data_IF_927551040353
#
_entry.id   IF_927551040353
#
_cell.length_a   1.000
_cell.length_b   1.000
_cell.length_c   1.000
_cell.angle_alpha   90.00
_cell.angle_beta   90.00
_cell.angle_gamma   90.00
#
_symmetry.space_group_name_H-M   'P 1'
#
loop_
_entity.id
_entity.type
_entity.pdbx_description
1 polymer ?
#
# COMPACT_ATOMS: atom_id res chain seq x y z
N UNK A 1 2.65 32.22 -75.92
CA UNK A 1 3.35 31.88 -74.43
C UNK A 1 2.63 31.88 -73.73
N UNK A 2 2.87 30.18 -73.12
CA UNK A 2 1.74 29.93 -71.69
C UNK A 2 3.29 29.40 -70.81
N UNK A 3 3.16 29.81 -69.61
CA UNK A 3 4.08 29.83 -68.53
C UNK A 3 3.16 29.23 -67.41
N UNK A 4 3.77 27.83 -67.45
CA UNK A 4 3.43 26.57 -66.36
C UNK A 4 4.16 27.44 -64.90
N UNK A 5 3.00 27.55 -64.15
CA UNK A 5 3.60 27.43 -62.85
C UNK A 5 3.67 26.53 -62.04
N UNK A 6 4.81 26.14 -61.61
CA UNK A 6 4.78 24.68 -60.87
C UNK A 6 4.62 25.36 -59.24
N UNK A 7 3.57 24.75 -58.82
CA UNK A 7 2.71 24.64 -57.60
C UNK A 7 3.55 23.24 -56.63
N UNK A 8 4.72 24.03 -55.98
CA UNK A 8 5.35 22.92 -54.94
C UNK A 8 4.46 22.71 -53.70
N UNK A 9 4.04 22.24 -53.53
CA UNK A 9 3.29 21.60 -52.18
C UNK A 9 4.04 21.12 -51.42
N UNK A 10 4.23 22.36 -50.68
CA UNK A 10 4.90 21.74 -49.11
C UNK A 10 4.40 20.69 -48.32
N UNK A 11 4.41 19.57 -48.35
CA UNK A 11 3.80 18.59 -47.09
C UNK A 11 4.96 18.77 -46.04
N UNK A 12 3.60 19.27 -44.90
CA UNK A 12 4.15 19.69 -43.56
C UNK A 12 3.89 18.13 -43.09
N UNK A 13 4.42 17.23 -42.71
CA UNK A 13 4.32 16.23 -41.97
C UNK A 13 4.60 16.68 -40.42
N UNK A 14 3.66 16.93 -39.94
CA UNK A 14 3.37 17.24 -37.92
C UNK A 14 3.86 16.18 -37.37
N UNK A 15 4.86 15.67 -36.98
CA UNK A 15 5.64 14.97 -35.88
C UNK A 15 4.92 15.22 -34.70
N UNK A 16 3.38 14.73 -34.79
CA UNK A 16 2.74 14.67 -33.07
C UNK A 16 4.05 13.51 -32.19
N UNK A 17 4.82 14.17 -31.75
CA UNK A 17 4.93 13.28 -30.52
C UNK A 17 4.44 13.52 -29.21
N UNK A 18 3.91 11.87 -29.55
CA UNK A 18 2.98 11.75 -28.24
C UNK A 18 3.73 11.48 -27.13
N UNK A 19 3.76 12.29 -26.03
CA UNK A 19 4.43 12.66 -25.03
C UNK A 19 3.73 11.51 -24.29
N UNK A 20 3.91 9.97 -23.99
CA UNK A 20 4.11 9.22 -22.95
C UNK A 20 4.06 10.05 -21.24
N UNK A 21 3.05 10.18 -20.94
CA UNK A 21 2.76 10.91 -19.57
C UNK A 21 2.96 9.35 -19.19
N UNK A 22 4.41 9.09 -18.59
CA UNK A 22 4.46 8.11 -17.48
C UNK A 22 4.22 8.70 -15.95
N UNK A 23 3.02 8.53 -15.30
CA UNK A 23 2.26 8.71 -13.96
C UNK A 23 3.62 7.76 -12.98
N UNK A 24 4.96 8.70 -12.91
CA UNK A 24 6.21 8.06 -11.75
C UNK A 24 4.56 7.92 -10.89
N UNK A 25 5.08 6.20 -9.47
CA UNK A 25 4.40 6.31 -8.11
C UNK A 25 5.12 7.61 -7.85
N UNK A 26 4.26 8.73 -6.81
CA UNK A 26 4.73 9.61 -6.18
C UNK A 26 4.58 9.02 -4.87
N UNK A 27 5.27 9.70 -4.06
CA UNK A 27 5.57 8.54 -2.32
C UNK A 27 5.99 10.46 -1.75
N UNK A 28 5.39 10.68 -0.62
CA UNK A 28 5.66 11.52 0.52
C UNK A 28 6.88 10.78 1.22
N UNK A 29 8.08 11.75 1.52
CA UNK A 29 8.50 11.62 1.99
C UNK A 29 9.20 11.16 3.41
N UNK A 30 7.57 12.49 3.91
CA UNK A 30 7.54 12.80 5.37
C UNK A 30 6.69 12.02 6.36
N UNK A 31 5.74 10.97 5.68
CA UNK A 31 5.12 9.98 5.90
C UNK A 31 5.13 9.01 6.34
N UNK A 32 4.92 8.19 7.17
CA UNK A 32 5.39 7.03 7.76
C UNK A 32 4.20 6.47 8.80
N UNK A 33 4.49 5.16 8.93
CA UNK A 33 3.24 4.06 9.92
C UNK A 33 4.32 3.28 10.22
N UNK A 34 3.63 2.30 11.54
CA UNK A 34 4.24 1.45 12.19
C UNK A 34 4.27 0.32 12.09
N UNK A 35 5.18 -0.69 12.31
CA UNK A 35 5.50 -2.29 12.41
C UNK A 35 5.57 -2.52 14.01
N UNK A 36 4.66 -2.88 14.36
CA UNK A 36 4.92 -3.04 16.25
C UNK A 36 5.25 -1.45 16.65
N UNK A 37 7.14 -1.23 16.99
CA UNK A 37 7.11 -0.55 17.50
C UNK A 37 8.38 0.48 16.31
N UNK A 38 8.45 -0.11 15.50
CA UNK A 38 9.40 0.14 14.21
C UNK A 38 8.23 1.56 13.46
N UNK A 39 9.17 2.62 13.43
CA UNK A 39 9.05 3.71 12.27
C UNK A 39 9.08 3.66 11.23
N UNK A 40 8.22 3.05 10.13
CA UNK A 40 8.72 2.94 8.21
C UNK A 40 7.66 3.41 7.45
N UNK A 41 8.65 4.18 6.61
CA UNK A 41 7.95 4.25 5.24
C UNK A 41 7.79 3.24 4.68
N UNK A 42 6.88 3.05 4.07
CA UNK A 42 6.63 1.68 2.81
C UNK A 42 6.83 0.48 3.43
N UNK A 43 6.82 -0.11 4.79
CA UNK A 43 6.98 -1.30 4.85
C UNK A 43 6.54 -2.08 4.11
N UNK A 44 7.63 -3.23 3.76
CA UNK A 44 7.33 -4.66 3.19
C UNK A 44 6.21 -5.51 3.80
N UNK A 45 5.96 -5.62 5.75
CA UNK A 45 5.52 -6.22 6.23
C UNK A 45 4.48 -5.25 7.16
N UNK A 46 3.60 -5.53 7.63
CA UNK A 46 2.62 -4.91 8.89
C UNK A 46 2.14 -5.75 9.66
N UNK A 47 2.13 -6.23 11.24
CA UNK A 47 2.49 -7.11 11.60
C UNK A 47 1.18 -6.67 13.06
N UNK A 48 -0.19 -7.22 12.80
CA UNK A 48 -0.91 -6.89 13.79
C UNK A 48 -0.68 -7.15 15.32
N UNK A 49 -0.24 -8.59 15.85
CA UNK A 49 0.29 -9.11 17.20
C UNK A 49 1.58 -9.39 17.22
N UNK A 50 2.15 -8.21 17.93
CA UNK A 50 3.55 -7.98 17.80
C UNK A 50 4.37 -8.89 18.64
N UNK A 51 3.62 -9.72 19.26
CA UNK A 51 4.18 -10.88 20.56
C UNK A 51 4.58 -11.89 19.55
N UNK A 52 3.75 -12.49 19.11
CA UNK A 52 3.85 -13.87 18.31
C UNK A 52 3.57 -13.86 16.50
N UNK A 53 3.59 -12.86 15.83
CA UNK A 53 3.00 -12.26 14.66
C UNK A 53 2.04 -13.43 13.73
N UNK A 54 1.19 -13.63 14.89
CA UNK A 54 -0.53 -14.70 14.82
C UNK A 54 -0.71 -14.31 13.23
N UNK A 55 -0.94 -12.83 13.17
CA UNK A 55 -1.51 -12.04 12.05
C UNK A 55 -0.53 -11.47 11.76
N UNK A 56 -0.31 -11.33 10.33
CA UNK A 56 0.58 -10.52 9.85
C UNK A 56 -0.25 -10.06 8.18
N UNK A 57 0.32 -8.94 7.64
CA UNK A 57 0.39 -8.79 5.93
C UNK A 57 1.62 -8.82 5.64
N UNK A 58 3.03 -9.19 4.22
CA UNK A 58 3.60 -9.60 4.02
C UNK A 58 3.55 -9.39 2.52
N UNK A 59 5.56 -9.33 2.00
CA UNK A 59 5.23 -8.98 0.51
C UNK A 59 4.49 -7.80 -0.31
N UNK A 60 4.22 -6.46 0.86
CA UNK A 60 3.66 -5.45 0.54
C UNK A 60 4.36 -4.13 -0.94
N UNK A 61 3.42 -3.99 -1.69
CA UNK A 61 3.95 -3.48 -2.29
C UNK A 61 2.61 -2.05 -2.51
N UNK A 62 3.03 -1.06 -2.12
CA UNK A 62 2.88 0.02 -2.62
C UNK A 62 2.57 1.05 -3.66
N UNK A 63 1.26 1.22 -4.11
CA UNK A 63 1.07 1.94 -5.36
C UNK A 63 0.91 3.39 -5.09
N UNK A 64 0.52 4.07 -3.96
CA UNK A 64 0.53 5.48 -3.20
C UNK A 64 1.17 5.49 -1.67
N UNK A 65 1.74 6.71 -1.68
CA UNK A 65 1.70 7.14 -0.11
C UNK A 65 2.14 8.57 -0.30
N UNK A 66 1.18 9.07 0.95
CA UNK A 66 0.73 10.55 0.99
C UNK A 66 0.42 10.99 2.21
N UNK A 67 0.02 11.88 2.06
CA UNK A 67 -1.35 13.08 3.18
C UNK A 67 -2.60 12.42 2.99
N UNK A 68 -3.14 12.16 2.32
CA UNK A 68 -4.53 11.64 2.22
C UNK A 68 -4.41 9.90 2.54
N UNK A 69 -3.34 9.14 2.38
CA UNK A 69 -3.44 8.04 2.71
C UNK A 69 -2.40 6.95 1.78
N UNK A 70 -2.04 5.73 2.61
CA UNK A 70 -1.05 4.70 1.32
C UNK A 70 -2.32 3.60 0.57
N UNK A 71 -2.29 3.03 -0.78
CA UNK A 71 -2.75 1.86 -1.28
C UNK A 71 -1.67 1.19 -1.49
N UNK A 72 -1.81 -0.15 -1.59
CA UNK A 72 -1.32 -1.33 -2.04
C UNK A 72 -1.62 -2.31 -2.00
N UNK A 73 -0.61 -3.61 -2.38
CA UNK A 73 -1.40 -4.93 -1.88
C UNK A 73 0.13 -5.62 -1.53
N UNK A 74 -0.64 -6.86 -0.47
CA UNK A 74 0.22 -7.79 -0.05
C UNK A 74 -0.20 -9.05 0.20
N UNK A 75 0.21 -10.11 1.07
CA UNK A 75 -0.53 -11.31 0.96
C UNK A 75 -0.95 -11.53 2.67
N UNK A 76 -2.20 -11.37 2.92
CA UNK A 76 -2.58 -11.62 4.14
C UNK A 76 -2.24 -12.64 5.04
N UNK A 77 -1.66 -13.17 6.19
CA UNK A 77 -1.26 -14.39 6.83
C UNK A 77 -1.55 -14.50 8.11
N UNK A 78 -2.21 -15.56 8.58
CA UNK A 78 -2.64 -16.13 9.65
C UNK A 78 -2.43 -17.61 10.36
N UNK A 79 -2.03 -17.56 11.75
CA UNK A 79 -1.67 -18.71 11.92
C UNK A 79 -3.00 -18.92 12.58
N UNK A 80 -3.03 -20.43 12.76
CA UNK A 80 -4.01 -20.90 13.60
C UNK A 80 -3.95 -21.47 14.27
N UNK A 81 -2.99 -21.53 14.77
CA UNK A 81 -2.38 -22.17 16.22
C UNK A 81 -3.13 -23.75 16.39
N UNK A 82 -3.51 -24.38 15.70
CA UNK A 82 -3.38 -25.61 15.41
C UNK A 82 -2.49 -26.64 15.15
N UNK A 83 -2.04 -27.63 15.81
CA UNK A 83 -2.22 -27.75 17.29
C UNK A 83 -1.59 -27.02 18.19
N UNK A 84 -0.84 -25.99 17.87
CA UNK A 84 -0.35 -25.09 18.89
C UNK A 84 0.23 -24.00 17.65
N UNK A 85 0.51 -22.69 18.26
CA UNK A 85 1.36 -21.56 17.06
C UNK A 85 2.74 -21.91 16.87
N UNK A 86 3.45 -22.87 17.39
CA UNK A 86 4.81 -23.14 16.95
C UNK A 86 4.70 -23.89 15.90
N UNK A 87 3.87 -24.52 15.85
CA UNK A 87 3.64 -25.92 14.58
C UNK A 87 2.31 -25.58 13.41
N UNK A 88 1.64 -24.64 14.18
CA UNK A 88 0.31 -24.01 13.51
C UNK A 88 0.55 -23.77 11.84
N UNK A 89 -0.14 -24.46 11.48
CA UNK A 89 -0.85 -24.04 9.80
C UNK A 89 -0.97 -22.25 9.58
N UNK A 90 -0.15 -21.92 8.62
CA UNK A 90 -0.87 -20.53 7.92
C UNK A 90 -1.96 -20.70 6.52
N UNK A 91 -2.70 -19.60 7.07
CA UNK A 91 -3.97 -19.77 5.66
C UNK A 91 -3.26 -18.00 5.46
N UNK A 92 -3.02 -18.02 4.06
CA UNK A 92 -2.78 -16.88 3.39
C UNK A 92 -3.70 -16.62 2.16
N UNK A 93 -3.93 -15.28 1.98
CA UNK A 93 -5.14 -14.84 0.98
C UNK A 93 -4.02 -13.28 0.94
N UNK A 94 -4.44 -13.05 -1.04
CA UNK A 94 -4.27 -11.86 -1.43
C UNK A 94 -4.63 -10.65 -0.93
N UNK A 95 -4.69 -9.82 -0.38
CA UNK A 95 -5.37 -8.68 -0.06
C UNK A 95 -5.06 -7.21 -0.67
N UNK A 96 -6.16 -6.29 -0.83
CA UNK A 96 -5.71 -4.97 -1.24
C UNK A 96 -5.74 -4.10 0.07
N UNK A 97 -5.14 -3.45 0.34
CA UNK A 97 -4.46 -2.62 1.95
C UNK A 97 -4.75 -1.12 1.61
N UNK A 98 -5.34 -0.50 2.32
CA UNK A 98 -5.15 0.84 2.40
C UNK A 98 -4.48 1.27 3.63
N UNK A 99 -4.19 2.33 4.17
CA UNK A 99 -3.55 2.87 5.37
C UNK A 99 -4.35 4.25 5.26
N UNK A 100 -4.94 5.49 6.34
CA UNK A 100 -5.50 6.35 6.41
C UNK A 100 -5.07 6.94 7.90
N UNK A 101 -5.90 7.80 7.74
CA UNK A 101 -6.34 8.09 9.28
C UNK A 101 -4.42 8.72 9.74
N UNK A 102 -3.90 9.95 9.50
CA UNK A 102 -3.10 11.06 9.55
C UNK A 102 -3.07 11.33 10.90
N UNK A 103 -1.50 11.04 11.63
CA UNK A 103 -1.23 11.40 13.21
C UNK A 103 0.26 12.11 13.41
N UNK A 104 0.05 13.29 14.38
CA UNK A 104 1.40 13.14 14.50
C UNK A 104 1.85 12.67 15.85
N UNK A 105 2.90 12.04 15.79
CA UNK A 105 3.19 10.94 17.04
C UNK A 105 4.57 11.17 16.98
N UNK A 106 4.95 11.96 18.17
CA UNK A 106 6.17 12.02 18.54
C UNK A 106 6.85 13.17 17.49
N UNK A 107 5.95 14.03 16.65
CA UNK A 107 6.55 15.34 15.84
C UNK A 107 6.67 14.40 14.44
N UNK A 108 6.40 13.22 14.41
CA UNK A 108 6.13 12.68 13.15
C UNK A 108 4.94 12.23 12.10
N UNK A 109 4.56 12.85 11.04
CA UNK A 109 3.21 12.27 10.03
C UNK A 109 2.91 10.82 10.23
N UNK A 110 2.29 10.15 11.10
CA UNK A 110 1.91 8.78 11.22
C UNK A 110 0.57 8.30 10.46
N UNK A 111 0.33 7.13 8.78
CA UNK A 111 -0.50 6.54 9.19
C UNK A 111 -1.22 5.52 9.26
N UNK A 112 -1.99 5.64 11.01
CA UNK A 112 -2.51 5.32 11.89
C UNK A 112 -3.40 3.94 11.36
N UNK A 113 -4.46 3.40 10.07
CA UNK A 113 -5.42 2.65 10.66
C UNK A 113 -4.84 2.11 9.19
N UNK A 114 -5.12 0.45 9.57
CA UNK A 114 -4.91 0.10 8.11
C UNK A 114 -5.98 -1.38 7.97
N UNK A 115 -6.69 -1.08 7.19
CA UNK A 115 -7.95 -1.29 6.25
C UNK A 115 -6.87 -2.70 5.05
N UNK A 116 -7.51 -4.10 5.36
CA UNK A 116 -7.27 -4.98 4.62
C UNK A 116 -8.49 -5.65 3.90
N UNK A 117 -8.42 -5.69 2.88
CA UNK A 117 -9.88 -6.37 1.82
C UNK A 117 -9.09 -7.86 1.21
N UNK A 118 -10.21 -8.51 1.31
CA UNK A 118 -9.75 -9.60 0.31
C UNK A 118 -10.17 -9.39 -1.06
N UNK A 119 -10.07 -9.79 -2.40
CA UNK A 119 -10.67 -9.62 -4.04
C UNK A 119 -11.78 -10.84 -3.53
N UNK A 120 -13.05 -10.43 -4.42
CA UNK A 120 -13.86 -11.39 -4.47
C UNK A 120 -14.40 -11.73 -3.34
N UNK A 121 -14.53 -11.31 -2.16
CA UNK A 121 -15.01 -11.49 -1.17
C UNK A 121 -14.86 -13.16 -0.80
N UNK A 122 -13.92 -12.99 -0.49
CA UNK A 122 -13.08 -14.65 0.03
C UNK A 122 -13.63 -13.80 1.34
N UNK A 123 -13.51 -14.98 2.49
CA UNK A 123 -13.44 -14.78 3.85
C UNK A 123 -12.38 -14.79 4.18
N UNK A 124 -11.87 -14.17 5.36
CA UNK A 124 -10.66 -14.58 6.16
C UNK A 124 -10.91 -15.63 7.17
N UNK A 125 -10.07 -15.80 8.02
CA UNK A 125 -10.19 -16.54 9.06
C UNK A 125 -10.54 -16.24 10.39
N UNK A 126 -11.32 -14.80 10.21
CA UNK A 126 -11.90 -13.90 11.40
C UNK A 126 -13.69 -13.94 10.76
N UNK A 127 -13.47 -14.70 9.35
CA UNK A 127 -15.08 -14.56 9.14
C UNK A 127 -16.09 -13.33 8.40
N UNK A 128 -14.97 -12.54 8.07
CA UNK A 128 -15.18 -11.49 7.32
C UNK A 128 -14.62 -11.22 5.88
N UNK A 129 -14.71 -10.50 5.01
CA UNK A 129 -13.75 -10.65 3.75
C UNK A 129 -12.75 -9.59 4.21
N UNK A 130 -12.67 -8.61 5.66
CA UNK A 130 -11.61 -7.76 5.41
C UNK A 130 -11.63 -7.72 7.09
N UNK A 131 -10.69 -7.04 7.41
CA UNK A 131 -10.13 -6.68 8.51
C UNK A 131 -9.41 -5.54 8.66
N UNK A 132 -9.10 -4.82 9.74
CA UNK A 132 -9.15 -3.34 10.19
C UNK A 132 -8.29 -3.25 11.62
N UNK A 133 -7.28 -2.91 11.17
CA UNK A 133 -6.20 -2.64 13.05
C UNK A 133 -5.41 -1.37 13.29
N UNK A 134 -5.64 -0.95 13.97
CA UNK A 134 -4.42 -0.12 14.33
C UNK A 134 -2.93 -0.01 14.69
N UNK A 135 -2.18 0.23 13.69
CA UNK A 135 -0.81 -0.47 13.37
C UNK A 135 0.01 0.75 14.33
N UNK A 136 -0.57 1.61 14.77
CA UNK A 136 0.00 2.38 15.77
C UNK A 136 -0.17 2.16 17.50
N UNK A 137 -1.00 1.41 17.56
CA UNK A 137 -1.24 0.94 19.00
C UNK A 137 -0.46 0.29 20.01
N UNK A 138 0.37 -0.05 19.67
CA UNK A 138 1.30 -0.73 20.03
C UNK A 138 2.50 -0.26 20.80
N UNK A 139 3.14 1.35 19.84
CA UNK A 139 3.74 2.06 19.75
C UNK A 139 3.51 3.02 20.57
N UNK A 140 2.17 3.46 20.92
CA UNK A 140 1.32 4.87 21.26
C UNK A 140 1.30 4.02 22.70
N UNK A 141 1.20 3.33 22.69
CA UNK A 141 0.81 2.31 24.59
C UNK A 141 2.22 2.27 25.21
N UNK A 142 3.31 2.33 24.35
CA UNK A 142 4.85 2.15 25.56
C UNK A 142 4.95 3.34 25.41
N UNK A 143 4.37 4.60 24.45
CA UNK A 143 5.10 6.08 24.70
C UNK A 143 4.28 6.41 26.07
N UNK A 144 2.77 6.02 26.02
CA UNK A 144 2.18 6.34 27.60
C UNK A 144 1.97 6.06 28.45
N UNK A 145 3.16 5.23 28.33
CA UNK A 145 3.17 4.14 30.41
C UNK A 145 4.73 4.13 30.51
#
# INVERSE_FOLDING_TARGET
>A
MKRSGLIAGLIIIALTAGSVLTFGKSYAKDIYTYDCEYLEQRPEQLTKFCADAGVLVYDIKWDSWGYNGAEGTGTYSVNLCEPNCAEGKRVEEEVDLFLSGIENIEGKRVLRYLSVNTRNGILLPNGNPYDDWDVAEYAVTRIKG
#
